data_IF_695165190404
#
_entry.id   IF_695165190404
#
_cell.length_a   1.000
_cell.length_b   1.000
_cell.length_c   1.000
_cell.angle_alpha   90.00
_cell.angle_beta   90.00
_cell.angle_gamma   90.00
#
_symmetry.space_group_name_H-M   'P 1'
#
loop_
_entity.id
_entity.type
_entity.pdbx_description
1 polymer ?
#
# COMPACT_ATOMS: atom_id res chain seq x y z
N UNK A 1 -19.75 -33.21 -19.45
CA UNK A 1 -20.26 -33.04 -18.54
C UNK A 1 -20.01 -31.23 -18.16
N UNK A 2 -20.61 -30.77 -17.76
CA UNK A 2 -20.88 -29.27 -17.85
C UNK A 2 -20.13 -28.33 -16.74
N UNK A 3 -19.08 -28.09 -16.84
CA UNK A 3 -18.37 -26.81 -15.66
C UNK A 3 -19.44 -25.83 -15.84
N UNK A 4 -19.93 -26.02 -14.75
CA UNK A 4 -20.54 -25.01 -14.41
C UNK A 4 -19.82 -23.17 -13.89
N UNK A 5 -20.20 -22.57 -14.82
CA UNK A 5 -19.44 -21.25 -14.57
C UNK A 5 -20.21 -20.41 -13.78
N UNK A 6 -18.96 -20.48 -12.24
CA UNK A 6 -19.72 -19.48 -11.04
C UNK A 6 -20.15 -17.84 -11.56
N UNK A 7 -21.11 -18.14 -11.07
CA UNK A 7 -21.97 -16.04 -11.15
C UNK A 7 -20.42 -15.96 -10.57
N UNK A 8 -19.76 -14.98 -11.16
CA UNK A 8 -18.47 -13.97 -10.39
C UNK A 8 -19.71 -12.89 -9.93
N UNK A 9 -19.41 -12.98 -8.31
CA UNK A 9 -20.06 -11.82 -7.68
C UNK A 9 -19.37 -10.51 -8.19
N UNK A 10 -20.56 -9.61 -8.81
CA UNK A 10 -20.49 -8.54 -9.38
C UNK A 10 -20.65 -7.55 -7.99
N UNK A 11 -19.13 -6.90 -7.71
CA UNK A 11 -18.58 -6.20 -6.65
C UNK A 11 -19.37 -4.73 -7.05
N UNK A 12 -20.17 -4.12 -6.47
CA UNK A 12 -21.35 -3.07 -6.65
C UNK A 12 -20.99 -1.92 -5.97
N UNK A 13 -19.80 -1.39 -6.46
CA UNK A 13 -19.16 -0.23 -6.80
C UNK A 13 -19.41 0.67 -7.72
N UNK A 14 -20.62 1.22 -8.12
CA UNK A 14 -21.13 2.06 -8.49
C UNK A 14 -21.06 3.50 -8.09
N UNK A 15 -20.02 3.99 -8.23
CA UNK A 15 -19.82 5.55 -8.15
C UNK A 15 -18.47 6.15 -7.80
N UNK A 16 -17.50 5.01 -7.29
CA UNK A 16 -16.06 5.53 -6.79
C UNK A 16 -15.42 5.65 -8.11
N UNK A 17 -15.00 7.36 -8.15
CA UNK A 17 -14.36 7.47 -8.95
C UNK A 17 -12.59 7.17 -8.58
N UNK A 18 -11.94 6.42 -9.64
CA UNK A 18 -10.49 5.92 -9.74
C UNK A 18 -10.04 7.33 -9.50
N UNK A 19 -8.84 7.08 -8.49
CA UNK A 19 -7.94 8.02 -7.81
C UNK A 19 -6.30 7.87 -8.75
N UNK A 20 -5.73 8.43 -9.71
CA UNK A 20 -4.21 8.73 -10.07
C UNK A 20 -3.55 9.11 -8.62
N UNK A 21 -2.35 8.22 -8.63
CA UNK A 21 -1.44 8.42 -7.39
C UNK A 21 0.22 8.29 -7.69
N UNK A 22 0.96 8.61 -6.92
CA UNK A 22 2.39 8.21 -7.46
C UNK A 22 3.29 7.96 -6.58
N UNK A 23 3.96 7.12 -6.42
CA UNK A 23 4.96 6.93 -4.91
C UNK A 23 6.44 7.60 -5.42
N UNK A 24 6.64 8.55 -4.22
CA UNK A 24 8.47 8.65 -4.45
C UNK A 24 9.37 7.76 -4.55
N UNK A 25 10.52 7.88 -5.22
CA UNK A 25 11.50 6.68 -5.62
C UNK A 25 12.21 7.20 -4.41
N UNK A 26 12.97 5.84 -3.49
CA UNK A 26 14.26 5.95 -2.68
C UNK A 26 15.44 6.34 -3.12
N UNK A 27 15.41 6.79 -4.81
CA UNK A 27 16.90 7.11 -5.71
C UNK A 27 16.25 8.44 -6.53
N UNK A 28 17.36 9.50 -6.91
CA UNK A 28 17.73 10.38 -6.97
C UNK A 28 17.67 11.63 -6.22
N UNK A 29 17.06 12.68 -6.89
CA UNK A 29 17.36 14.00 -6.42
C UNK A 29 16.13 14.72 -5.40
N UNK A 30 16.06 14.30 -4.29
CA UNK A 30 14.33 14.58 -3.53
C UNK A 30 14.34 16.16 -4.31
N UNK A 31 15.08 17.12 -3.84
CA UNK A 31 14.79 18.57 -4.08
C UNK A 31 13.55 18.48 -5.67
N UNK A 32 14.62 18.06 -6.15
CA UNK A 32 14.48 17.81 -8.19
C UNK A 32 12.93 17.38 -8.14
N UNK A 33 12.83 15.97 -7.64
CA UNK A 33 11.47 15.23 -7.96
C UNK A 33 10.83 15.61 -7.15
N UNK A 34 10.29 17.15 -6.07
CA UNK A 34 9.32 17.89 -5.24
C UNK A 34 9.01 18.59 -5.93
N UNK A 35 10.43 19.52 -6.64
CA UNK A 35 9.90 20.88 -7.70
C UNK A 35 9.03 20.30 -8.89
N UNK A 36 9.07 19.05 -9.29
CA UNK A 36 8.83 18.48 -10.60
C UNK A 36 7.29 18.04 -10.09
N UNK A 37 6.66 17.80 -9.03
CA UNK A 37 5.73 17.30 -8.35
C UNK A 37 4.43 18.40 -9.13
N UNK A 38 4.35 19.68 -9.01
CA UNK A 38 3.73 20.17 -9.96
C UNK A 38 3.43 20.13 -11.12
N UNK A 39 3.93 19.18 -12.00
CA UNK A 39 3.79 19.36 -13.04
C UNK A 39 3.16 17.85 -13.23
N UNK A 40 3.21 16.74 -12.36
CA UNK A 40 2.01 15.26 -12.22
C UNK A 40 0.94 16.50 -11.77
N UNK A 41 0.76 17.17 -10.49
CA UNK A 41 -0.61 17.68 -9.85
C UNK A 41 -1.19 17.92 -11.07
N UNK A 42 -0.66 19.30 -12.12
CA UNK A 42 -1.06 20.01 -13.00
C UNK A 42 -1.92 19.06 -14.00
N UNK A 43 -1.43 17.83 -14.24
CA UNK A 43 -2.00 16.50 -15.20
C UNK A 43 -2.95 15.47 -14.78
N UNK A 44 -3.42 15.82 -13.16
CA UNK A 44 -4.33 15.10 -12.93
C UNK A 44 -3.67 13.78 -11.68
N UNK A 45 -2.97 14.17 -11.28
CA UNK A 45 -2.39 12.81 -9.94
C UNK A 45 -3.25 13.36 -8.70
N UNK A 46 -3.31 12.47 -8.58
CA UNK A 46 -4.42 13.47 -7.05
C UNK A 46 -3.60 12.73 -5.99
N UNK A 47 -2.84 11.71 -6.04
CA UNK A 47 -2.15 11.26 -4.47
C UNK A 47 -0.72 11.20 -4.51
N UNK A 48 0.15 10.91 -3.74
CA UNK A 48 1.38 11.14 -3.65
C UNK A 48 1.99 10.22 -2.15
N UNK A 49 2.80 9.33 -2.43
CA UNK A 49 2.90 8.24 -1.59
C UNK A 49 4.54 8.27 -1.34
N UNK A 50 4.80 8.19 0.01
CA UNK A 50 6.64 8.26 0.10
C UNK A 50 6.21 6.97 1.61
N UNK A 51 7.19 5.84 0.85
CA UNK A 51 7.73 4.47 1.30
C UNK A 51 9.30 5.03 2.50
N UNK A 52 8.82 4.42 3.52
CA UNK A 52 9.85 4.42 4.88
C UNK A 52 10.55 3.47 5.08
N UNK A 53 9.88 1.90 4.49
CA UNK A 53 10.84 0.64 4.98
C UNK A 53 11.85 0.94 6.21
N UNK A 54 13.12 0.75 5.72
CA UNK A 54 14.75 1.17 6.06
C UNK A 54 15.18 2.28 5.52
N UNK A 55 14.62 3.59 5.22
CA UNK A 55 15.23 4.08 4.02
C UNK A 55 15.20 5.73 5.00
N UNK A 56 14.91 6.67 4.48
CA UNK A 56 14.66 7.88 5.14
C UNK A 56 13.26 8.34 6.13
N UNK A 57 13.13 8.93 6.48
CA UNK A 57 11.76 8.88 7.40
C UNK A 57 11.00 9.30 6.45
N UNK A 58 10.11 9.05 6.27
CA UNK A 58 8.82 9.75 5.46
C UNK A 58 7.91 11.00 5.81
N UNK A 59 8.01 10.89 7.40
CA UNK A 59 7.53 12.47 7.59
C UNK A 59 8.07 13.32 7.19
N UNK A 60 9.07 13.68 7.51
CA UNK A 60 9.80 14.56 6.93
C UNK A 60 9.98 14.80 5.58
N UNK A 61 9.76 13.87 5.28
CA UNK A 61 9.56 13.97 3.18
C UNK A 61 7.93 14.67 3.41
N UNK A 62 7.20 14.13 3.61
CA UNK A 62 5.96 14.21 3.34
C UNK A 62 5.40 15.62 3.85
N UNK A 63 6.26 16.14 5.09
CA UNK A 63 5.79 17.35 5.35
C UNK A 63 6.55 18.47 4.35
N UNK A 64 7.72 18.14 3.88
CA UNK A 64 8.21 18.87 2.84
C UNK A 64 6.84 19.23 1.20
N UNK A 65 6.78 17.93 1.16
CA UNK A 65 5.63 18.13 0.25
C UNK A 65 4.76 18.33 0.23
N UNK A 66 3.95 18.66 1.51
CA UNK A 66 3.26 19.36 1.80
C UNK A 66 3.21 21.09 1.54
N UNK A 67 3.94 21.14 1.90
CA UNK A 67 4.52 22.91 1.69
C UNK A 67 4.75 23.25 0.08
N UNK A 68 4.64 21.97 -1.08
CA UNK A 68 5.07 22.21 -1.52
C UNK A 68 4.08 21.69 -3.23
N UNK A 69 2.96 21.52 -2.37
CA UNK A 69 1.52 20.87 -3.29
C UNK A 69 0.19 21.36 -2.64
N UNK A 70 -0.87 21.43 -3.46
CA UNK A 70 -1.65 22.12 -3.25
C UNK A 70 -3.25 21.21 -2.59
N UNK A 71 -2.98 20.27 -3.82
CA UNK A 71 -4.42 19.59 -3.90
C UNK A 71 -4.03 17.93 -3.37
N UNK A 72 -2.73 17.61 -3.92
CA UNK A 72 -2.57 15.95 -3.71
C UNK A 72 -2.82 15.73 -2.31
N UNK A 73 -3.39 14.39 -2.36
CA UNK A 73 -3.35 13.77 -0.81
C UNK A 73 -1.84 13.00 -0.67
N UNK A 74 -1.60 12.98 0.45
CA UNK A 74 -0.45 12.75 1.15
C UNK A 74 -0.43 11.57 1.42
N UNK A 75 0.34 10.51 1.21
CA UNK A 75 0.17 9.30 1.76
C UNK A 75 1.59 8.61 2.42
N UNK A 76 1.26 8.04 3.82
CA UNK A 76 2.67 7.30 4.01
C UNK A 76 2.77 5.86 3.14
N UNK A 77 3.73 5.30 2.35
CA UNK A 77 3.44 3.91 2.02
C UNK A 77 4.39 2.96 1.84
N UNK A 78 4.66 2.92 3.07
CA UNK A 78 3.90 2.86 4.46
C UNK A 78 4.77 3.01 5.92
N UNK A 79 4.40 3.61 6.98
CA UNK A 79 5.25 3.28 8.30
C UNK A 79 4.81 1.98 8.92
N UNK A 80 6.44 1.75 9.36
CA UNK A 80 6.47 0.24 9.93
C UNK A 80 5.71 0.48 11.30
N UNK A 81 4.54 -0.30 11.84
CA UNK A 81 3.86 0.11 13.29
C UNK A 81 4.83 -0.57 14.46
N UNK A 82 6.06 -0.84 14.32
CA UNK A 82 6.88 -1.03 15.32
C UNK A 82 7.48 -0.29 15.73
N UNK A 83 8.06 1.22 14.74
CA UNK A 83 8.91 1.81 15.01
C UNK A 83 8.45 2.83 15.46
N UNK A 84 6.80 3.23 16.16
CA UNK A 84 6.47 4.55 16.93
C UNK A 84 5.29 3.47 17.17
N UNK A 85 5.54 4.20 18.61
CA UNK A 85 3.79 3.76 19.34
C UNK A 85 2.34 4.69 18.51
N UNK A 86 1.47 3.40 19.02
CA UNK A 86 0.22 4.17 18.47
C UNK A 86 -0.64 5.61 18.73
N UNK A 87 0.16 5.92 19.82
CA UNK A 87 0.10 7.39 19.88
C UNK A 87 0.15 8.42 19.54
N UNK A 88 1.72 7.99 19.06
CA UNK A 88 2.97 8.84 18.61
C UNK A 88 2.15 8.50 16.84
N UNK A 89 2.03 7.53 16.56
CA UNK A 89 1.58 7.38 14.85
C UNK A 89 0.39 8.26 15.15
N UNK A 90 -0.81 8.29 15.71
CA UNK A 90 -1.80 9.43 16.05
C UNK A 90 -1.64 11.09 15.49
N UNK A 91 -0.25 11.35 16.67
CA UNK A 91 -0.04 12.46 16.73
C UNK A 91 0.67 13.24 15.22
N UNK A 92 1.71 12.37 14.57
CA UNK A 92 2.37 12.31 13.49
C UNK A 92 1.05 12.64 12.35
N UNK A 93 0.23 11.69 12.50
CA UNK A 93 -0.94 12.00 11.51
C UNK A 93 -1.57 13.26 11.70
N UNK A 94 -2.27 13.58 13.18
CA UNK A 94 -3.06 14.53 13.52
C UNK A 94 -1.80 16.01 12.77
N UNK A 95 -0.58 16.24 13.11
CA UNK A 95 0.26 17.08 12.69
C UNK A 95 0.48 17.01 11.53
N UNK A 96 0.48 15.99 10.16
CA UNK A 96 0.35 16.31 8.88
C UNK A 96 -0.36 16.15 8.39
N UNK A 97 -2.13 15.93 8.93
CA UNK A 97 -3.24 16.55 8.55
C UNK A 97 -3.61 17.74 8.33
N UNK A 98 -3.03 18.43 10.10
CA UNK A 98 -2.85 19.93 10.59
C UNK A 98 -2.50 20.59 9.19
N UNK A 99 -0.77 20.73 8.88
CA UNK A 99 0.25 21.21 8.26
C UNK A 99 -0.52 21.17 6.54
N UNK A 100 -1.22 20.03 5.90
CA UNK A 100 -1.54 19.30 4.92
C UNK A 100 -3.32 20.39 4.47
N UNK A 101 -3.77 21.08 6.00
CA UNK A 101 -4.87 20.99 5.51
C UNK A 101 -6.49 19.88 5.39
N UNK A 102 -5.63 18.95 6.00
CA UNK A 102 -6.74 17.28 5.62
C UNK A 102 -6.37 17.07 4.48
N UNK A 103 -5.21 16.89 4.03
CA UNK A 103 -4.95 15.99 2.96
C UNK A 103 -4.05 14.80 3.13
N UNK A 104 -3.70 14.43 4.20
CA UNK A 104 -3.13 12.77 4.71
C UNK A 104 -3.92 11.87 5.07
N UNK A 105 -3.18 10.95 4.59
CA UNK A 105 -3.84 9.38 4.76
C UNK A 105 -2.52 8.41 5.63
N UNK A 106 -2.61 8.66 6.82
CA UNK A 106 -1.98 7.27 7.38
C UNK A 106 -1.89 6.07 7.13
N UNK A 107 -0.78 5.33 6.41
CA UNK A 107 -0.38 4.45 5.86
C UNK A 107 0.26 3.43 6.99
N UNK A 108 -0.33 2.72 7.38
CA UNK A 108 0.45 1.81 7.78
C UNK A 108 0.82 0.38 7.69
N UNK A 109 1.52 -0.41 8.25
CA UNK A 109 2.31 -1.97 8.08
C UNK A 109 2.74 -3.11 8.72
N UNK A 110 3.18 -4.14 8.60
CA UNK A 110 3.74 -4.85 9.78
C UNK A 110 5.65 -4.62 9.87
N UNK A 111 5.32 -4.45 7.73
CA UNK A 111 6.98 -4.65 7.59
C UNK A 111 7.13 -5.93 8.37
N UNK A 112 8.47 -6.55 7.74
CA UNK A 112 9.19 -8.03 7.90
C UNK A 112 9.76 -8.26 9.44
N UNK A 113 10.06 -9.67 9.74
CA UNK A 113 10.89 -9.45 10.61
C UNK A 113 12.56 -9.07 10.75
N UNK A 114 13.40 -9.27 9.45
CA UNK A 114 14.53 -8.93 8.72
C UNK A 114 14.41 -7.37 9.30
N UNK A 115 13.67 -6.35 8.78
CA UNK A 115 13.53 -4.80 8.99
C UNK A 115 12.82 -4.46 10.74
N UNK A 116 12.23 -5.31 11.04
CA UNK A 116 12.00 -4.95 12.90
C UNK A 116 12.88 -5.24 13.39
N UNK A 117 13.33 -6.26 13.24
CA UNK A 117 14.13 -7.32 14.39
C UNK A 117 15.04 -7.09 14.50
N UNK A 118 15.69 -7.00 12.92
CA UNK A 118 17.49 -6.67 12.36
C UNK A 118 17.91 -5.16 12.37
N UNK A 119 17.02 -4.43 12.01
CA UNK A 119 17.34 -2.66 11.63
C UNK A 119 16.80 -2.27 12.81
N UNK A 120 16.00 -2.39 13.40
CA UNK A 120 14.99 -1.24 14.10
C UNK A 120 15.20 -2.25 15.89
N UNK A 121 15.51 -3.43 15.70
CA UNK A 121 16.00 -4.23 17.36
C UNK A 121 14.28 -4.20 18.00
N UNK A 122 13.42 -4.37 17.21
CA UNK A 122 12.21 -4.65 18.03
C UNK A 122 11.47 -5.80 17.45
N UNK A 123 10.83 -6.78 18.90
CA UNK A 123 10.50 -8.13 18.40
C UNK A 123 9.03 -7.91 17.67
N UNK A 124 9.42 -8.76 17.09
CA UNK A 124 8.63 -8.94 15.83
C UNK A 124 7.30 -10.17 16.55
N UNK A 125 6.37 -9.34 17.09
CA UNK A 125 5.21 -10.31 17.63
C UNK A 125 3.44 -9.82 17.51
N UNK A 126 2.75 -10.32 17.41
CA UNK A 126 1.31 -10.01 17.50
C UNK A 126 0.85 -8.97 16.53
N UNK A 127 1.55 -9.16 15.17
CA UNK A 127 1.18 -8.06 13.89
C UNK A 127 0.08 -7.68 13.82
N UNK A 128 -1.21 -8.56 14.00
CA UNK A 128 -2.26 -8.71 13.87
C UNK A 128 -3.27 -7.85 14.94
N UNK A 129 -2.94 -8.48 15.89
CA UNK A 129 -3.71 -7.57 17.54
C UNK A 129 -2.81 -6.17 17.52
N UNK A 130 -1.43 -5.84 16.74
CA UNK A 130 -0.81 -4.43 16.47
C UNK A 130 -1.64 -3.87 15.94
N UNK A 131 -2.12 -4.17 14.65
CA UNK A 131 -2.63 -2.98 13.81
C UNK A 131 -4.00 -3.02 14.13
N UNK A 132 -4.46 -3.94 14.47
CA UNK A 132 -6.33 -3.48 15.51
C UNK A 132 -5.82 -1.92 16.69
N UNK A 133 -5.31 -2.48 17.47
CA UNK A 133 -4.64 -1.60 18.46
C UNK A 133 -4.43 -0.53 18.42
N UNK A 134 -3.57 -0.21 17.53
CA UNK A 134 -3.20 1.14 16.63
C UNK A 134 -4.48 1.68 16.07
N UNK A 135 -5.53 1.31 15.32
CA UNK A 135 -6.45 1.64 14.47
C UNK A 135 -7.63 2.65 15.54
N UNK A 136 -7.59 1.20 16.86
CA UNK A 136 -8.52 1.92 18.04
C UNK A 136 -8.25 3.09 18.33
N UNK A 137 -6.87 2.86 19.07
CA UNK A 137 -5.93 3.62 19.62
C UNK A 137 -6.26 4.95 18.84
N UNK A 138 -5.32 5.42 17.80
CA UNK A 138 -5.61 6.38 16.58
C UNK A 138 -7.06 7.43 16.86
N UNK A 139 -7.86 6.63 16.78
CA UNK A 139 -9.12 7.03 16.26
C UNK A 139 -9.86 8.04 18.00
N UNK A 140 -9.30 7.21 18.87
CA UNK A 140 -9.45 7.66 20.55
C UNK A 140 -8.67 9.44 20.13
N UNK A 141 -7.40 9.00 20.21
CA UNK A 141 -6.48 10.22 20.14
C UNK A 141 -7.03 10.95 19.14
N UNK A 142 -7.60 11.37 17.84
CA UNK A 142 -8.36 12.06 17.22
C UNK A 142 -9.81 12.78 17.49
N UNK A 143 -10.40 12.09 18.30
CA UNK A 143 -11.64 12.64 18.29
C UNK A 143 -11.64 13.06 20.04
N UNK A 144 -10.04 13.21 20.26
CA UNK A 144 -9.94 13.80 21.83
C UNK A 144 -10.34 13.24 23.07
N UNK A 145 -10.74 11.98 22.83
CA UNK A 145 -10.65 10.88 23.74
C UNK A 145 -9.93 11.18 25.02
N UNK A 146 -10.01 11.25 26.40
CA UNK A 146 -9.02 10.57 26.82
C UNK A 146 -8.92 9.13 26.72
N UNK A 147 -7.34 8.63 25.96
CA UNK A 147 -7.00 7.45 25.86
C UNK A 147 -6.54 6.24 26.90
N UNK A 148 -7.42 5.29 26.97
CA UNK A 148 -7.77 4.38 27.45
C UNK A 148 -7.77 3.23 26.74
N UNK A 149 -6.94 1.84 26.63
CA UNK A 149 -6.65 0.82 25.84
C UNK A 149 -5.98 -0.12 27.00
N UNK A 150 -6.73 -1.20 26.62
CA UNK A 150 -6.24 -2.33 27.31
C UNK A 150 -6.18 -3.83 26.86
N UNK A 151 -5.02 -3.62 25.71
CA UNK A 151 -4.40 -4.71 24.64
C UNK A 151 -4.00 -5.52 25.19
N UNK A 152 -3.41 -6.41 24.12
CA UNK A 152 -2.07 -7.46 24.35
C UNK A 152 -0.71 -6.86 24.21
N UNK A 153 -0.44 -5.93 23.18
CA UNK A 153 0.50 -4.83 22.84
C UNK A 153 0.45 -3.79 23.77
N UNK A 154 -0.67 -3.08 24.23
CA UNK A 154 -0.45 -2.23 24.36
C UNK A 154 -0.97 -1.68 25.53
N UNK A 155 -0.65 -1.47 27.07
CA UNK A 155 -1.45 -0.52 28.12
C UNK A 155 -2.07 1.19 28.43
N UNK A 156 -2.41 1.38 28.30
CA UNK A 156 -2.49 2.90 28.06
C UNK A 156 -4.09 3.21 29.26
N UNK A 157 -3.83 4.03 30.19
CA UNK A 157 -2.35 4.55 30.78
C UNK A 157 -1.38 2.91 31.52
N UNK A 158 -0.50 3.20 31.32
CA UNK A 158 0.30 1.93 31.93
C UNK A 158 0.37 1.82 33.23
N UNK A 159 -0.26 0.60 33.85
CA UNK A 159 -0.39 0.99 35.86
C UNK A 159 1.16 0.07 35.90
N UNK A 160 0.76 0.32 37.59
CA UNK A 160 2.23 -0.39 38.48
C UNK A 160 1.78 -1.47 37.80
N UNK A 161 1.27 -2.38 37.43
CA UNK A 161 0.68 -3.95 37.68
C UNK A 161 1.51 -4.19 36.29
N UNK A 162 1.10 -3.44 35.45
CA UNK A 162 1.81 -3.58 33.91
C UNK A 162 3.33 -3.02 33.95
N UNK A 163 4.28 -2.82 34.72
CA UNK A 163 5.41 -2.45 35.05
C UNK A 163 5.72 -0.89 35.14
N UNK A 164 4.62 0.02 35.00
CA UNK A 164 4.43 1.12 35.10
C UNK A 164 4.71 1.80 36.27
N UNK A 165 5.39 3.27 36.42
CA UNK A 165 5.71 3.80 38.06
C UNK A 165 4.50 4.64 38.64
N UNK A 166 3.24 3.74 38.68
CA UNK A 166 1.76 4.26 39.24
C UNK A 166 1.47 5.58 38.50
N UNK A 167 2.65 6.51 38.15
CA UNK A 167 1.85 8.01 37.63
C UNK A 167 1.35 8.27 36.20
N UNK A 168 1.17 6.66 35.50
CA UNK A 168 0.50 7.06 34.42
C UNK A 168 -0.96 7.70 34.39
N UNK A 169 -1.48 8.40 33.65
CA UNK A 169 -2.86 8.82 33.06
C UNK A 169 -2.97 9.39 32.04
N UNK A 170 -4.50 8.60 31.83
CA UNK A 170 -5.46 9.18 30.73
C UNK A 170 -5.28 10.57 30.18
N UNK A 171 -4.40 10.59 29.16
CA UNK A 171 -4.25 11.97 28.53
C UNK A 171 -4.95 11.81 26.92
N UNK A 172 -5.55 13.23 26.76
CA UNK A 172 -5.87 13.69 25.67
C UNK A 172 -5.00 14.39 24.88
N UNK A 173 -5.15 14.55 23.45
CA UNK A 173 -4.04 15.12 22.31
C UNK A 173 -4.79 16.96 23.12
N UNK A 174 -3.64 17.72 23.05
CA UNK A 174 -3.82 19.04 23.44
C UNK A 174 -4.35 19.79 22.34
N UNK A 175 -3.86 19.58 20.94
CA UNK A 175 -4.28 20.64 19.89
C UNK A 175 -6.05 19.65 19.16
N UNK A 176 -6.41 20.58 18.65
CA UNK A 176 -7.70 19.96 18.18
C UNK A 176 -7.06 19.52 16.53
N UNK A 177 -7.66 18.25 16.52
CA UNK A 177 -7.20 17.71 14.85
C UNK A 177 -8.16 18.53 13.91
N UNK A 178 -8.01 18.79 12.93
CA UNK A 178 -8.76 18.99 11.16
C UNK A 178 -9.38 18.47 11.46
N UNK A 179 -9.23 16.73 11.48
CA UNK A 179 -10.60 15.73 11.10
C UNK A 179 -10.44 14.88 12.69
N UNK A 180 -11.27 14.52 13.07
CA UNK A 180 -12.12 13.44 14.31
C UNK A 180 -11.40 12.14 13.62
N UNK A 181 -11.42 11.79 11.96
CA UNK A 181 -11.16 10.57 11.46
C UNK A 181 -9.95 10.90 10.24
N UNK A 182 -8.83 10.65 10.55
CA UNK A 182 -8.31 10.43 9.31
C UNK A 182 -8.14 9.34 8.97
N UNK A 183 -8.40 8.99 7.50
CA UNK A 183 -8.61 7.99 6.55
C UNK A 183 -7.07 7.22 6.97
N UNK A 184 -7.07 5.79 7.38
CA UNK A 184 -5.95 4.54 7.29
C UNK A 184 -5.57 3.38 6.50
N UNK A 185 -4.94 3.00 5.99
CA UNK A 185 -4.40 2.12 5.28
C UNK A 185 -3.53 1.35 5.28
N UNK A 186 -4.14 -0.08 5.76
CA UNK A 186 -3.66 -1.22 5.95
C UNK A 186 -2.56 -1.75 4.91
N UNK A 187 -1.36 -1.95 4.87
CA UNK A 187 -0.81 -2.47 3.46
C UNK A 187 -0.48 -3.95 4.37
N UNK A 188 -1.14 -4.88 3.70
CA UNK A 188 -2.03 -6.80 3.84
C UNK A 188 -1.63 -7.57 2.76
N UNK A 189 -1.21 -8.56 2.81
CA UNK A 189 -0.54 -9.96 1.84
C UNK A 189 -1.34 -10.97 2.29
N UNK A 190 -1.58 -11.42 3.35
CA UNK A 190 -2.16 -12.04 3.98
C UNK A 190 -3.29 -12.43 4.26
N UNK A 191 -4.31 -13.47 4.22
CA UNK A 191 -6.27 -13.62 4.44
C UNK A 191 -5.96 -12.60 5.97
N UNK A 192 -5.70 -12.96 6.72
CA UNK A 192 -6.32 -12.68 7.88
C UNK A 192 -5.82 -10.92 8.51
N UNK A 193 -4.55 -10.26 7.36
CA UNK A 193 -4.16 -8.91 7.33
C UNK A 193 -5.56 -8.45 6.82
N UNK A 194 -5.85 -9.29 5.18
CA UNK A 194 -6.51 -8.65 4.28
C UNK A 194 -8.20 -8.20 4.81
N UNK A 195 -8.69 -9.25 5.54
CA UNK A 195 -9.81 -9.33 6.72
C UNK A 195 -9.77 -8.16 7.24
N UNK A 196 -8.63 -7.56 8.32
CA UNK A 196 -8.40 -6.88 9.25
C UNK A 196 -8.19 -5.68 8.65
N UNK A 197 -7.67 -5.41 7.51
CA UNK A 197 -8.13 -4.48 6.31
C UNK A 197 -9.14 -4.15 6.55
N UNK A 198 -10.13 -4.99 5.87
CA UNK A 198 -11.49 -4.54 5.27
C UNK A 198 -12.33 -4.10 6.71
N UNK A 199 -12.25 -4.83 7.81
CA UNK A 199 -13.13 -4.35 8.74
C UNK A 199 -12.89 -3.39 9.39
N UNK A 200 -11.42 -2.70 9.42
CA UNK A 200 -10.98 -1.97 10.23
C UNK A 200 -10.27 -0.47 9.25
N UNK A 201 -9.98 -0.85 8.25
CA UNK A 201 -9.35 0.54 7.46
C UNK A 201 -10.31 1.05 6.51
N UNK A 202 -10.12 2.60 5.99
CA UNK A 202 -10.80 3.69 5.39
C UNK A 202 -9.75 2.76 3.88
N UNK A 203 -8.55 2.21 3.83
CA UNK A 203 -7.96 1.67 2.34
C UNK A 203 -7.09 0.17 2.63
N UNK A 204 -7.01 -0.65 1.62
CA UNK A 204 -6.48 -1.59 2.05
C UNK A 204 -5.46 -1.76 0.59
N UNK A 205 -3.75 -1.88 1.33
CA UNK A 205 -2.98 -1.88 -0.16
C UNK A 205 -2.49 -3.21 -0.13
N UNK A 206 -2.73 -4.21 -1.20
CA UNK A 206 -1.63 -5.10 -1.41
C UNK A 206 -0.26 -5.01 -2.21
N UNK A 207 0.21 -5.79 -2.39
CA UNK A 207 1.22 -5.73 -3.28
C UNK A 207 1.24 -7.38 -3.97
N UNK A 208 2.32 -6.81 -5.45
CA UNK A 208 1.95 -8.03 -6.29
C UNK A 208 0.58 -7.92 -6.85
N UNK A 209 -0.63 -7.24 -7.06
CA UNK A 209 -2.02 -7.08 -7.37
C UNK A 209 -2.12 -7.50 -8.42
N UNK A 210 -2.73 -8.67 -8.79
CA UNK A 210 -2.86 -9.29 -10.51
C UNK A 210 -4.43 -8.72 -10.19
N UNK A 211 -5.25 -7.98 -10.85
CA UNK A 211 -6.52 -7.59 -10.96
C UNK A 211 -7.44 -9.10 -11.20
N UNK A 212 -7.08 -9.98 -12.51
CA UNK A 212 -8.31 -11.27 -12.53
C UNK A 212 -8.05 -11.96 -11.69
N UNK A 213 -7.22 -12.44 -10.79
CA UNK A 213 -7.01 -13.39 -9.97
C UNK A 213 -7.81 -12.53 -8.34
N UNK A 214 -8.17 -11.36 -8.45
CA UNK A 214 -8.49 -10.84 -7.39
C UNK A 214 -9.63 -11.29 -6.19
N UNK A 215 -10.12 -11.96 -6.61
CA UNK A 215 -11.31 -12.86 -5.92
C UNK A 215 -11.02 -14.45 -5.72
N UNK A 216 -10.15 -14.72 -6.41
CA UNK A 216 -9.55 -16.56 -5.92
C UNK A 216 -8.16 -15.83 -4.58
N UNK A 217 -7.46 -14.73 -5.01
CA UNK A 217 -6.38 -14.81 -3.90
C UNK A 217 -6.70 -13.65 -2.69
N UNK A 218 -7.74 -13.21 -2.60
CA UNK A 218 -8.36 -12.41 -1.71
C UNK A 218 -9.81 -12.41 -1.23
N UNK A 219 -10.57 -12.42 -2.05
CA UNK A 219 -12.05 -12.16 -2.28
C UNK A 219 -12.85 -12.98 -0.92
N UNK A 220 -12.18 -13.98 -0.48
CA UNK A 220 -12.73 -14.50 0.91
C UNK A 220 -12.63 -14.27 2.22
N UNK A 221 -11.52 -13.24 1.94
CA UNK A 221 -10.65 -12.26 3.13
C UNK A 221 -11.45 -10.66 3.22
N UNK A 222 -11.50 -10.82 2.24
CA UNK A 222 -11.92 -9.19 1.80
C UNK A 222 -13.63 -9.22 2.15
N UNK A 223 -14.58 -10.08 1.87
CA UNK A 223 -16.21 -10.87 2.22
C UNK A 223 -15.80 -10.69 4.13
N UNK A 224 -15.07 -11.65 4.53
CA UNK A 224 -15.20 -11.78 5.96
C UNK A 224 -14.82 -10.70 7.03
N UNK A 225 -13.96 -9.69 6.25
CA UNK A 225 -13.49 -8.32 6.67
C UNK A 225 -15.05 -7.16 6.64
N UNK A 226 -15.48 -7.33 5.69
CA UNK A 226 -16.73 -6.36 5.01
C UNK A 226 -18.05 -6.61 5.84
N UNK A 227 -18.16 -8.29 6.21
CA UNK A 227 -19.50 -8.59 7.03
C UNK A 227 -19.19 -8.53 8.47
N UNK A 228 -17.92 -7.41 8.96
CA UNK A 228 -17.52 -6.89 10.42
C UNK A 228 -17.77 -5.55 10.06
N UNK A 229 -17.15 -4.72 9.11
CA UNK A 229 -16.79 -3.86 8.82
C UNK A 229 -18.32 -2.56 9.44
N UNK A 230 -17.91 -1.36 10.58
CA UNK A 230 -18.83 -0.43 10.47
C UNK A 230 -18.97 0.44 9.56
N UNK A 231 -20.43 0.06 9.30
CA UNK A 231 -20.87 0.89 8.05
C UNK A 231 -20.55 2.76 8.46
N UNK A 232 -20.34 2.90 9.32
CA UNK A 232 -19.55 4.37 9.44
C UNK A 232 -18.45 4.54 9.04
N UNK A 233 -17.42 3.66 8.33
CA UNK A 233 -16.14 3.49 7.61
C UNK A 233 -16.23 3.64 6.13
N UNK A 234 -17.71 3.42 5.61
CA UNK A 234 -17.98 3.56 4.49
C UNK A 234 -17.15 2.58 3.26
N UNK A 235 -17.23 2.32 2.31
CA UNK A 235 -16.75 1.34 1.62
C UNK A 235 -15.05 1.05 1.59
N UNK A 236 -14.75 0.15 1.36
CA UNK A 236 -13.28 -0.26 1.36
C UNK A 236 -12.45 0.17 -0.07
N UNK A 237 -11.30 0.92 -0.25
CA UNK A 237 -10.80 1.43 -1.05
C UNK A 237 -9.48 0.61 -1.42
N UNK A 238 -9.47 -0.15 -2.20
CA UNK A 238 -8.61 -0.62 -2.49
C UNK A 238 -7.25 -0.39 -3.71
N UNK A 239 -6.07 0.00 -3.30
CA UNK A 239 -4.92 0.89 -3.30
C UNK A 239 -3.53 0.43 -3.89
N UNK A 240 -3.58 -0.04 -5.32
CA UNK A 240 -2.55 -0.36 -5.72
C UNK A 240 -1.29 0.76 -6.73
N UNK A 241 -0.06 -0.37 -6.46
CA UNK A 241 1.10 0.35 -6.87
C UNK A 241 1.44 -0.46 -7.92
N UNK A 242 1.72 0.14 -9.31
CA UNK A 242 2.43 -0.57 -10.65
C UNK A 242 2.93 0.23 -11.49
N UNK A 243 3.92 -0.20 -11.89
CA UNK A 243 4.36 0.51 -13.10
C UNK A 243 3.94 0.78 -14.36
N UNK A 244 3.98 2.16 -14.89
CA UNK A 244 3.39 2.61 -16.25
C UNK A 244 4.42 2.95 -17.34
N UNK A 245 4.55 2.75 -18.17
CA UNK A 245 5.02 3.20 -19.60
C UNK A 245 4.20 3.38 -20.80
N UNK A 246 3.32 4.45 -21.46
CA UNK A 246 2.49 4.18 -22.89
C UNK A 246 2.94 4.51 -23.84
N UNK A 247 3.45 2.97 -24.62
CA UNK A 247 4.41 3.22 -25.61
C UNK A 247 4.00 2.21 -27.03
N UNK A 248 3.89 2.46 -27.75
CA UNK A 248 3.80 1.12 -28.87
C UNK A 248 5.08 0.91 -29.47
N UNK A 249 6.07 1.73 -28.86
CA UNK A 249 7.69 0.99 -28.64
C UNK A 249 8.01 -0.36 -28.32
N UNK A 250 7.77 -1.16 -28.55
CA UNK A 250 7.98 -3.15 -28.21
C UNK A 250 8.85 -3.24 -27.77
N UNK A 251 10.00 -2.45 -28.03
CA UNK A 251 11.57 -2.29 -27.40
C UNK A 251 11.70 -2.10 -26.04
N UNK A 252 10.95 -0.68 -25.68
CA UNK A 252 11.03 -0.08 -24.77
C UNK A 252 10.10 -0.63 -23.87
N UNK A 253 8.68 -0.78 -24.26
CA UNK A 253 8.37 -1.69 -23.50
C UNK A 253 8.54 -2.98 -22.67
N UNK A 254 9.37 -3.50 -23.69
CA UNK A 254 10.23 -4.40 -22.98
C UNK A 254 10.92 -4.93 -22.10
N UNK A 255 11.64 -3.74 -22.40
CA UNK A 255 12.50 -3.42 -21.23
C UNK A 255 12.06 -2.73 -20.30
N UNK A 256 11.33 -1.77 -19.90
CA UNK A 256 10.20 -1.82 -19.00
C UNK A 256 9.62 -2.79 -18.25
N UNK A 257 9.33 -4.02 -18.90
CA UNK A 257 8.78 -5.21 -18.21
C UNK A 257 9.61 -5.93 -17.96
N UNK A 258 11.08 -5.87 -18.22
CA UNK A 258 12.29 -6.63 -17.33
C UNK A 258 12.60 -6.14 -16.34
N UNK A 259 12.08 -5.02 -16.01
CA UNK A 259 12.66 -4.14 -14.56
C UNK A 259 11.28 -4.84 -13.94
N UNK A 260 10.04 -4.63 -14.13
CA UNK A 260 8.85 -5.51 -12.80
C UNK A 260 9.51 -6.60 -12.93
N UNK A 261 10.20 -8.12 -13.86
CA UNK A 261 10.34 -8.89 -13.85
C UNK A 261 11.82 -9.44 -12.74
N UNK A 262 11.99 -8.46 -13.00
CA UNK A 262 13.47 -8.19 -11.44
C UNK A 262 12.62 -7.62 -10.23
N UNK A 263 12.32 -6.88 -10.28
CA UNK A 263 11.52 -6.26 -8.74
C UNK A 263 10.62 -7.93 -8.23
N UNK A 264 9.65 -8.56 -9.04
CA UNK A 264 8.96 -9.56 -9.12
C UNK A 264 9.23 -10.36 -8.52
N UNK A 265 10.75 -11.02 -9.38
CA UNK A 265 11.52 -11.85 -8.98
C UNK A 265 12.43 -11.82 -7.25
N UNK A 266 12.73 -10.43 -6.66
CA UNK A 266 12.75 -10.33 -5.65
C UNK A 266 12.17 -10.56 -4.61
N UNK A 267 10.89 -10.01 -4.75
CA UNK A 267 9.67 -9.76 -3.42
C UNK A 267 9.16 -12.06 -3.70
N UNK A 268 9.00 -12.34 -5.20
CA UNK A 268 8.50 -13.98 -4.59
C UNK A 268 9.80 -14.49 -4.39
N UNK A 269 10.72 -14.34 -4.46
CA UNK A 269 11.98 -15.24 -4.14
C UNK A 269 12.45 -14.98 -2.67
N UNK A 270 12.90 -13.20 -3.06
CA UNK A 270 14.10 -13.02 -1.48
C UNK A 270 13.55 -12.31 -0.46
N UNK A 271 12.25 -12.46 -0.23
CA UNK A 271 11.42 -11.74 0.88
C UNK A 271 11.20 -13.41 1.95
N UNK A 272 11.77 -13.57 1.57
CA UNK A 272 11.51 -14.69 3.17
C UNK A 272 11.92 -16.24 3.18
N UNK A 273 12.14 -16.85 3.89
CA UNK A 273 12.15 -17.84 3.80
C UNK A 273 11.04 -19.10 3.12
N UNK A 274 12.43 -20.11 2.48
CA UNK A 274 11.16 -21.44 2.05
C UNK A 274 9.97 -21.49 2.74
N UNK A 275 8.53 -21.48 2.40
CA UNK A 275 7.73 -22.05 3.08
C UNK A 275 6.94 -20.61 4.39
N UNK A 276 7.57 -19.26 4.26
CA UNK A 276 7.39 -18.60 5.11
C UNK A 276 7.27 -17.02 4.12
N UNK A 277 7.52 -16.75 2.99
CA UNK A 277 7.50 -15.93 2.07
C UNK A 277 5.83 -15.44 1.65
N UNK A 278 5.25 -14.44 2.25
CA UNK A 278 3.93 -14.32 1.53
C UNK A 278 4.25 -13.42 0.43
N UNK A 279 5.04 -13.35 -0.28
CA UNK A 279 4.21 -12.51 -1.63
C UNK A 279 4.76 -14.09 -2.73
N UNK A 280 5.70 -14.95 -2.39
CA UNK A 280 5.43 -15.76 -2.74
C UNK A 280 3.89 -16.89 -2.42
N UNK A 281 3.64 -16.92 -1.23
CA UNK A 281 1.87 -17.31 -1.15
C UNK A 281 0.80 -17.01 -1.76
N UNK A 282 1.33 -15.69 -2.07
CA UNK A 282 0.10 -14.53 -2.75
C UNK A 282 0.22 -15.26 -4.40
N UNK A 283 1.02 -15.64 -5.05
CA UNK A 283 1.58 -16.02 -6.51
C UNK A 283 1.10 -17.51 -6.82
N UNK A 284 1.55 -18.17 -6.04
CA UNK A 284 0.67 -19.45 -5.46
C UNK A 284 -1.29 -19.04 -5.96
N UNK A 285 -1.37 -18.43 -4.88
CA UNK A 285 -2.54 -18.43 -5.07
C UNK A 285 -3.22 -17.99 -6.42
N UNK A 286 -2.47 -17.08 -6.88
CA UNK A 286 -3.29 -16.75 -8.82
C UNK A 286 -2.62 -18.08 -9.50
N UNK A 287 -2.63 -19.16 -9.14
CA UNK A 287 -2.12 -20.42 -9.55
C UNK A 287 -0.82 -20.83 -10.08
N UNK A 288 -0.05 -19.68 -10.66
CA UNK A 288 1.48 -19.77 -10.36
C UNK A 288 2.37 -20.76 -9.37
N UNK A 289 2.49 -21.84 -9.04
CA UNK A 289 2.19 -22.53 -7.85
C UNK A 289 3.65 -23.21 -8.23
N UNK A 290 4.05 -23.61 -9.41
CA UNK A 290 5.57 -23.96 -10.06
C UNK A 290 6.18 -23.52 -10.19
N UNK A 291 6.17 -22.34 -10.93
CA UNK A 291 6.90 -20.97 -11.07
C UNK A 291 7.14 -20.16 -9.79
N UNK A 292 6.74 -20.04 -8.79
CA UNK A 292 6.94 -19.43 -7.69
C UNK A 292 7.43 -20.21 -6.96
N UNK A 293 7.67 -21.18 -6.71
CA UNK A 293 8.97 -22.19 -6.24
C UNK A 293 10.46 -22.35 -7.21
N UNK A 294 10.36 -22.14 -8.33
CA UNK A 294 11.45 -22.16 -9.13
C UNK A 294 12.51 -20.67 -8.81
N UNK A 295 11.27 -19.54 -8.50
CA UNK A 295 11.45 -18.40 -8.69
C UNK A 295 12.37 -17.95 -7.02
N UNK A 296 11.55 -18.65 -5.98
CA UNK A 296 12.39 -18.71 -4.72
C UNK A 296 13.25 -19.47 -4.77
N UNK A 297 13.43 -20.50 -5.24
CA UNK A 297 14.72 -21.42 -5.50
C UNK A 297 16.00 -21.29 -6.22
N UNK A 298 15.81 -20.23 -7.30
CA UNK A 298 17.14 -19.81 -8.20
C UNK A 298 17.31 -18.28 -7.50
N UNK A 299 16.29 -17.65 -6.92
CA UNK A 299 16.62 -16.51 -5.97
C UNK A 299 17.67 -17.25 -4.93
N UNK A 300 17.38 -17.70 -4.25
CA UNK A 300 17.98 -18.25 -3.07
C UNK A 300 19.22 -18.62 -3.15
N UNK A 301 19.20 -19.46 -4.10
CA UNK A 301 20.60 -19.90 -4.58
C UNK A 301 21.39 -18.54 -5.56
N UNK A 302 21.26 -17.78 -5.49
CA UNK A 302 22.15 -16.45 -6.06
C UNK A 302 21.88 -16.73 -7.52
N UNK A 303 20.99 -17.08 -8.21
CA UNK A 303 20.66 -16.77 -9.84
C UNK A 303 19.66 -15.66 -10.08
N UNK A 304 19.83 -14.93 -10.16
CA UNK A 304 18.99 -13.65 -9.46
C UNK A 304 18.31 -13.39 -11.09
N UNK A 305 19.34 -13.37 -11.84
CA UNK A 305 18.62 -13.36 -13.55
C UNK A 305 17.63 -14.20 -13.79
N UNK A 306 18.27 -15.45 -13.97
CA UNK A 306 17.31 -16.64 -13.87
C UNK A 306 16.21 -16.97 -13.11
N UNK A 307 16.19 -16.38 -11.99
CA UNK A 307 14.84 -16.14 -11.10
C UNK A 307 13.59 -15.44 -11.49
N UNK A 308 14.69 -13.98 -12.28
CA UNK A 308 13.60 -13.15 -13.69
C UNK A 308 13.28 -13.10 -14.11
N UNK A 309 13.83 -13.99 -15.42
CA UNK A 309 13.53 -14.62 -16.23
C UNK A 309 12.17 -15.99 -16.37
N UNK A 310 12.30 -16.37 -14.86
CA UNK A 310 11.26 -17.74 -14.52
C UNK A 310 9.97 -16.83 -13.98
N UNK A 311 10.15 -15.70 -13.88
CA UNK A 311 8.45 -14.70 -13.74
C UNK A 311 7.53 -15.01 -15.14
N UNK A 312 6.00 -15.22 -14.63
CA UNK A 312 5.78 -15.45 -16.41
C UNK A 312 5.42 -14.05 -16.57
N UNK A 313 5.54 -14.28 -17.80
CA UNK A 313 5.21 -13.01 -18.83
C UNK A 313 3.72 -12.12 -18.66
N UNK A 314 3.09 -13.22 -18.59
CA UNK A 314 1.49 -12.87 -18.51
C UNK A 314 1.36 -12.00 -16.77
N UNK A 315 2.04 -13.21 -16.16
CA UNK A 315 1.68 -12.03 -14.54
C UNK A 315 2.43 -10.89 -14.84
N UNK A 316 3.30 -10.75 -15.32
CA UNK A 316 3.84 -9.10 -15.61
C UNK A 316 3.29 -8.34 -16.19
N UNK A 317 2.64 -8.48 -17.36
CA UNK A 317 1.73 -7.78 -18.30
C UNK A 317 0.68 -7.23 -16.99
N UNK A 318 0.21 -8.58 -16.68
CA UNK A 318 -1.37 -8.71 -16.09
C UNK A 318 -1.36 -7.16 -14.94
N UNK A 319 -0.06 -7.06 -14.28
CA UNK A 319 0.03 -6.49 -12.79
C UNK A 319 0.43 -4.75 -13.26
N UNK A 320 0.69 -4.57 -14.98
CA UNK A 320 1.63 -3.14 -15.01
C UNK A 320 0.66 -2.33 -16.46
N UNK A 321 1.00 -1.20 -16.58
CA UNK A 321 0.14 -0.64 -17.91
C UNK A 321 1.47 0.02 -18.35
N UNK A 322 1.90 -1.00 -19.02
CA UNK A 322 2.98 -1.07 -19.89
C UNK A 322 2.86 -1.74 -21.17
N UNK A 323 2.69 -0.50 -22.31
CA UNK A 323 2.19 -1.27 -24.00
C UNK A 323 1.54 0.02 -24.16
N UNK A 324 0.82 -0.10 -25.54
CA UNK A 324 0.00 0.79 -26.27
C UNK A 324 -1.28 1.38 -25.18
N UNK A 325 -1.59 2.48 -25.72
CA UNK A 325 -2.65 3.16 -25.28
C UNK A 325 -3.96 2.07 -24.33
N UNK A 326 -4.10 1.79 -25.80
CA UNK A 326 -5.19 0.32 -25.86
C UNK A 326 -5.46 -0.78 -25.12
N UNK A 327 -3.95 -0.87 -24.93
CA UNK A 327 -3.70 -2.35 -23.46
C UNK A 327 -3.82 -1.33 -22.41
N UNK A 328 -3.32 -0.37 -21.88
CA UNK A 328 -3.29 0.44 -21.38
C UNK A 328 -4.96 0.74 -20.82
N UNK A 329 -5.46 0.96 -21.24
CA UNK A 329 -7.13 1.32 -20.83
C UNK A 329 -7.38 0.14 -20.56
N UNK A 330 -7.57 -1.42 -21.31
CA UNK A 330 -8.07 -2.81 -21.05
C UNK A 330 -7.55 -2.83 -19.67
N UNK A 331 -6.12 -2.78 -19.25
CA UNK A 331 -5.62 -3.03 -17.71
C UNK A 331 -6.26 -1.80 -16.56
N UNK A 332 -6.62 -0.93 -17.13
CA UNK A 332 -7.24 0.17 -16.31
C UNK A 332 -8.72 -0.53 -15.62
N UNK A 333 -9.06 -0.78 -16.63
CA UNK A 333 -10.48 -1.39 -16.62
C UNK A 333 -10.62 -3.03 -16.06
N UNK A 334 -9.59 -3.22 -15.92
CA UNK A 334 -9.83 -4.95 -15.23
C UNK A 334 -9.58 -4.61 -13.44
N UNK A 335 -8.64 -3.28 -13.39
CA UNK A 335 -8.58 -2.67 -12.12
C UNK A 335 -9.67 -2.46 -11.94
N UNK A 336 -10.40 -1.34 -12.09
CA UNK A 336 -11.55 -1.10 -12.15
C UNK A 336 -12.63 -2.10 -11.56
N UNK A 337 -12.92 -2.87 -12.67
CA UNK A 337 -14.06 -4.44 -11.59
C UNK A 337 -13.33 -4.94 -10.71
N UNK A 338 -11.93 -5.01 -10.40
CA UNK A 338 -11.16 -5.55 -8.75
C UNK A 338 -11.27 -4.35 -8.28
N UNK A 339 -12.11 -3.49 -7.88
CA UNK A 339 -12.81 -2.21 -7.04
C UNK A 339 -11.47 -1.83 -6.47
N UNK A 340 -10.98 -1.64 -7.44
CA UNK A 340 -9.37 0.02 -7.16
C UNK A 340 -10.13 0.74 -7.41
N UNK A 341 -9.80 1.25 -6.22
CA UNK A 341 -9.97 3.29 -6.22
C UNK A 341 -8.68 4.25 -6.25
N UNK A 342 -7.92 3.19 -6.10
CA UNK A 342 -6.48 4.09 -6.26
C UNK A 342 -5.46 3.58 -7.00
N UNK A 343 -4.90 3.96 -8.24
CA UNK A 343 -3.82 3.32 -9.14
C UNK A 343 -2.29 4.44 -8.41
N UNK A 344 -1.61 3.73 -7.98
CA UNK A 344 -0.09 4.45 -7.70
C UNK A 344 0.33 4.53 -8.78
N UNK A 345 0.64 5.13 -9.57
CA UNK A 345 1.48 4.72 -11.33
C UNK A 345 3.29 5.22 -10.91
N UNK A 346 4.15 4.06 -11.31
CA UNK A 346 5.00 4.48 -11.10
C UNK A 346 5.58 4.47 -12.85
N UNK A 347 6.14 5.87 -13.10
CA UNK A 347 5.92 6.19 -15.05
C UNK A 347 7.55 6.06 -15.33
N UNK A 348 7.95 5.19 -16.08
CA UNK A 348 9.00 4.32 -16.34
C UNK A 348 9.87 5.21 -17.56
N UNK A 349 9.23 6.32 -18.32
CA UNK A 349 9.70 7.36 -18.87
C UNK A 349 10.61 7.57 -18.62
N UNK A 350 11.72 7.59 -19.82
CA UNK A 350 13.10 7.85 -19.50
C UNK A 350 13.34 9.25 -18.97
N UNK A 351 12.42 10.16 -19.84
CA UNK A 351 12.63 11.84 -19.59
C UNK A 351 11.30 12.16 -18.37
N UNK A 352 11.82 13.23 -17.84
CA UNK A 352 10.78 14.30 -17.04
C UNK A 352 9.22 14.43 -17.64
N UNK A 353 9.44 15.14 -19.52
CA UNK A 353 8.28 15.30 -20.11
C UNK A 353 7.53 14.12 -20.19
N UNK A 354 7.95 13.01 -20.86
CA UNK A 354 7.70 11.63 -20.79
C UNK A 354 7.13 11.03 -19.63
N UNK A 355 7.43 10.88 -18.48
CA UNK A 355 6.87 10.49 -17.51
C UNK A 355 5.43 11.32 -17.06
N UNK A 356 5.80 12.46 -17.56
CA UNK A 356 4.62 13.62 -16.95
C UNK A 356 3.21 13.32 -18.41
N UNK A 357 3.71 13.25 -19.11
CA UNK A 357 3.00 12.59 -20.55
C UNK A 357 2.13 11.12 -20.11
N UNK A 358 3.03 10.26 -19.81
CA UNK A 358 2.21 8.94 -19.44
C UNK A 358 1.72 9.07 -18.29
N UNK A 359 1.51 9.96 -17.17
CA UNK A 359 0.19 10.17 -16.28
C UNK A 359 -0.83 11.05 -16.85
N UNK A 360 -0.76 12.38 -17.63
CA UNK A 360 -2.03 13.03 -18.26
C UNK A 360 -2.42 11.71 -19.00
N UNK A 361 -1.82 11.01 -19.64
CA UNK A 361 -2.55 10.06 -20.47
C UNK A 361 -3.27 8.72 -19.77
N UNK A 362 -2.70 8.64 -19.06
CA UNK A 362 -3.31 7.56 -17.36
C UNK A 362 -4.33 8.36 -16.75
N UNK A 363 -4.53 9.82 -16.42
CA UNK A 363 -5.77 9.81 -16.20
C UNK A 363 -6.64 10.41 -16.68
N UNK A 364 -6.30 10.50 -18.39
CA UNK A 364 -7.32 10.60 -19.38
C UNK A 364 -8.07 9.07 -19.31
N UNK A 365 -7.63 7.80 -18.89
CA UNK A 365 -8.11 6.85 -19.17
C UNK A 365 -8.62 6.58 -17.68
N UNK A 366 -8.36 7.13 -16.53
CA UNK A 366 -8.98 6.86 -15.54
C UNK A 366 -10.41 7.48 -15.22
N UNK A 367 -10.72 8.83 -15.98
CA UNK A 367 -12.01 9.42 -15.75
C UNK A 367 -11.52 10.43 -14.74
#
# INVERSE_FOLDING_TARGET
>A
MGVTLGLSMVWNNRGMTMKLGMPINYAGDFRETIDNLRDFESVGVRRVTVPEAYSFDAVSQLGYIAARTETMELQTGILPMYSRTPTNLAMTAAGMDYISGGRFILGIGASGPQVIEGFHGVKYDYPLGRAREHADICRQVWRREKVEHRGKSYQLPLTEEDGGSGLGKSLKIINHPVRERIPMLLAAIGPKNVELAAELYEEFQPFLFHPDYVDAAFGPALEAGRAKRDPALGDLSIVVQTSTLITDDEEKAEAALNAVRHHSALYIGGMGARGKNFYNSLVQRYGYVDEAKTIQDLYLDGRKEEAAAAVPDELVRAMSLIGPRSYVQERVEAFRSADVGVILASPAAATHAGRVEDMRVLAEIIG
#
